data_IF_826626675423
#
_entry.id   IF_826626675423
#
_cell.length_a   1.000
_cell.length_b   1.000
_cell.length_c   1.000
_cell.angle_alpha   90.00
_cell.angle_beta   90.00
_cell.angle_gamma   90.00
#
_symmetry.space_group_name_H-M   'P 1'
#
loop_
_entity.id
_entity.type
_entity.pdbx_description
1 polymer ?
#
# COMPACT_ATOMS: atom_id res chain seq x y z
N UNK A 1 -5.10 -1.38 9.08
CA UNK A 1 -3.73 -1.68 8.06
C UNK A 1 -4.08 -0.48 7.34
N UNK A 2 -3.11 0.25 6.99
CA UNK A 2 -3.25 1.48 6.23
C UNK A 2 -2.69 1.51 4.77
N UNK A 3 -2.11 2.32 3.86
CA UNK A 3 -1.10 1.88 2.71
C UNK A 3 -0.68 3.59 2.41
N UNK A 4 0.32 3.71 1.71
CA UNK A 4 0.78 4.84 1.26
C UNK A 4 0.85 5.50 -0.06
N UNK A 5 0.59 6.83 0.05
CA UNK A 5 0.62 7.66 -1.22
C UNK A 5 1.34 8.52 -1.44
N UNK A 6 2.51 9.28 -2.15
CA UNK A 6 3.05 10.05 -2.26
C UNK A 6 2.21 10.91 -3.30
N UNK A 7 2.53 12.23 -2.64
CA UNK A 7 2.27 13.69 -3.44
C UNK A 7 3.01 14.42 -3.22
N UNK A 8 3.65 15.25 -4.03
CA UNK A 8 4.35 15.99 -4.60
C UNK A 8 3.78 17.30 -5.66
N UNK A 9 5.14 18.46 -4.87
CA UNK A 9 4.37 19.77 -5.30
C UNK A 9 5.93 19.71 -6.32
N UNK A 10 5.87 20.92 -7.20
CA UNK A 10 6.93 21.45 -7.78
C UNK A 10 7.29 22.77 -7.85
N UNK A 11 8.04 23.88 -7.08
CA UNK A 11 8.10 24.81 -7.05
C UNK A 11 7.88 25.87 -8.06
N UNK A 12 6.80 26.36 -8.87
CA UNK A 12 6.86 27.18 -10.09
C UNK A 12 7.52 28.18 -10.38
N UNK A 13 7.81 29.08 -9.17
CA UNK A 13 8.77 29.97 -8.62
C UNK A 13 8.95 30.21 -7.83
N UNK A 14 10.59 31.34 -8.08
CA UNK A 14 11.39 31.50 -6.80
C UNK A 14 10.79 31.64 -5.40
N UNK A 15 11.42 32.28 -4.30
CA UNK A 15 10.72 32.31 -2.69
C UNK A 15 9.97 31.70 -2.68
N UNK A 16 9.51 30.37 -2.40
CA UNK A 16 8.80 29.23 -2.20
C UNK A 16 9.54 28.84 -0.98
N UNK A 17 8.99 29.47 0.09
CA UNK A 17 9.84 28.94 1.99
C UNK A 17 9.07 27.62 2.16
N UNK A 18 7.84 27.38 2.31
CA UNK A 18 6.89 26.10 2.49
C UNK A 18 5.99 25.77 1.95
N UNK A 19 5.57 24.10 1.53
CA UNK A 19 4.01 23.81 0.82
C UNK A 19 3.81 22.92 2.28
N UNK A 20 2.59 22.85 2.41
CA UNK A 20 1.99 22.02 3.12
C UNK A 20 0.75 21.35 2.52
N UNK A 21 0.28 19.87 2.30
CA UNK A 21 -0.71 19.74 1.67
C UNK A 21 -1.36 19.57 2.94
N UNK A 22 -3.04 19.93 2.70
CA UNK A 22 -4.26 19.43 3.15
C UNK A 22 -4.98 18.42 2.69
N UNK A 23 -5.80 17.37 3.47
CA UNK A 23 -6.20 16.64 2.88
C UNK A 23 -7.52 16.08 4.09
N UNK A 24 -8.36 14.96 3.30
CA UNK A 24 -9.33 14.55 3.89
C UNK A 24 -9.89 13.23 2.94
N UNK A 25 -10.39 12.55 4.07
CA UNK A 25 -11.40 10.87 3.18
C UNK A 25 -12.30 11.31 3.65
N UNK A 26 -13.01 10.73 2.14
CA UNK A 26 -14.68 10.93 2.17
C UNK A 26 -15.29 9.49 1.50
N UNK A 27 -16.48 8.99 2.28
CA UNK A 27 -17.37 8.46 1.55
C UNK A 27 -17.28 8.66 -0.11
N UNK A 28 -17.54 7.35 -1.22
CA UNK A 28 -18.13 7.67 -2.77
C UNK A 28 -19.19 8.86 -2.27
N UNK A 29 -18.70 10.03 -3.09
CA UNK A 29 -19.99 11.01 -3.77
C UNK A 29 -19.98 12.07 -2.53
N UNK A 30 -19.28 11.87 -1.26
CA UNK A 30 -19.74 13.11 -0.32
C UNK A 30 -18.66 13.72 -0.60
N UNK A 31 -18.67 15.17 0.26
CA UNK A 31 -17.53 16.77 0.19
C UNK A 31 -16.75 16.35 1.53
N UNK A 32 -16.01 16.99 2.09
CA UNK A 32 -14.75 16.98 2.81
C UNK A 32 -15.06 18.09 3.89
N UNK A 33 -15.48 17.50 4.75
CA UNK A 33 -15.36 18.42 6.42
C UNK A 33 -14.52 18.94 6.93
N UNK A 34 -14.02 20.10 6.92
CA UNK A 34 -12.55 20.56 7.12
C UNK A 34 -12.46 20.46 8.94
N UNK A 35 -13.46 20.48 9.10
CA UNK A 35 -13.32 20.70 10.52
C UNK A 35 -13.58 19.39 11.14
N UNK A 36 -13.16 18.32 10.33
CA UNK A 36 -13.33 17.25 10.47
C UNK A 36 -12.51 15.90 9.91
N UNK A 37 -11.61 14.97 10.26
CA UNK A 37 -10.75 14.01 9.95
C UNK A 37 -9.65 15.15 8.97
N UNK A 38 -9.69 16.29 9.09
CA UNK A 38 -8.48 17.02 8.03
C UNK A 38 -7.30 16.61 9.05
N UNK A 39 -6.39 16.09 8.03
CA UNK A 39 -4.76 16.31 8.26
C UNK A 39 -4.02 17.02 7.30
N UNK A 40 -3.24 18.08 8.33
CA UNK A 40 -2.24 18.68 7.32
C UNK A 40 -0.84 18.01 7.61
N UNK A 41 -0.06 18.51 6.55
CA UNK A 41 1.77 18.14 6.29
C UNK A 41 2.73 18.90 5.56
N UNK A 42 3.31 19.38 6.02
CA UNK A 42 4.88 19.81 5.38
C UNK A 42 5.36 18.84 4.37
N UNK A 43 5.31 19.25 3.20
CA UNK A 43 6.36 18.56 2.29
C UNK A 43 7.77 18.92 2.16
N UNK A 44 8.16 17.83 2.40
CA UNK A 44 9.76 17.98 2.59
C UNK A 44 10.61 18.15 0.95
N UNK A 45 11.35 19.52 1.60
CA UNK A 45 12.15 19.90 0.15
C UNK A 45 13.08 18.45 -0.35
N UNK A 46 13.27 18.46 -1.59
CA UNK A 46 13.94 17.14 -2.32
C UNK A 46 15.67 17.92 -2.85
N UNK A 47 15.55 19.15 -2.85
CA UNK A 47 16.02 20.22 -4.50
C UNK A 47 15.56 19.83 -5.48
N UNK A 48 16.89 20.18 -6.18
CA UNK A 48 16.58 20.40 -7.34
C UNK A 48 16.26 21.26 -8.26
N UNK A 49 16.15 21.66 -9.26
CA UNK A 49 16.23 22.95 -9.97
C UNK A 49 15.10 22.54 -11.71
N UNK A 50 13.93 23.18 -11.36
CA UNK A 50 13.08 23.24 -10.54
C UNK A 50 12.77 22.58 -9.11
N UNK A 51 12.62 23.33 -7.77
CA UNK A 51 12.76 22.54 -6.63
C UNK A 51 11.62 21.69 -6.58
N UNK A 52 11.91 20.72 -5.91
CA UNK A 52 10.87 19.23 -5.94
C UNK A 52 10.46 19.19 -4.50
N UNK A 53 9.11 18.75 -4.18
CA UNK A 53 8.81 18.94 -2.65
C UNK A 53 7.84 17.57 -2.24
N UNK A 54 8.12 16.78 -1.47
CA UNK A 54 7.21 15.43 -1.49
C UNK A 54 7.02 15.32 -0.18
N UNK A 55 5.71 14.70 0.10
CA UNK A 55 5.44 13.89 1.21
C UNK A 55 4.42 12.72 0.79
N UNK A 56 4.98 11.43 2.07
CA UNK A 56 4.27 10.12 1.51
C UNK A 56 3.11 10.10 2.86
N UNK A 57 1.67 10.20 2.52
CA UNK A 57 0.65 10.06 3.41
C UNK A 57 0.48 8.64 3.90
N UNK A 58 0.34 8.74 4.59
CA UNK A 58 0.02 7.16 5.02
C UNK A 58 -2.26 7.21 4.70
N UNK A 59 -2.49 6.44 4.15
CA UNK A 59 -4.00 6.54 3.51
C UNK A 59 -4.80 5.17 4.18
N UNK A 60 -6.03 5.18 5.14
CA UNK A 60 -6.85 4.32 5.41
C UNK A 60 -7.13 3.09 3.85
N UNK A 61 -7.35 2.20 4.36
CA UNK A 61 -7.96 1.19 3.63
C UNK A 61 -9.13 1.10 3.15
N UNK A 62 -9.88 1.52 4.07
CA UNK A 62 -11.25 1.81 4.22
C UNK A 62 -11.75 2.77 4.80
N UNK A 63 -12.95 3.74 4.58
CA UNK A 63 -13.59 5.12 5.15
C UNK A 63 -14.59 4.78 6.00
N UNK A 64 -15.41 5.03 6.71
CA UNK A 64 -16.54 5.00 7.51
C UNK A 64 -17.23 5.55 6.60
N UNK A 65 -18.37 4.86 6.08
CA UNK A 65 -19.57 5.52 6.01
C UNK A 65 -20.66 6.06 6.64
N UNK A 66 -20.43 7.01 7.28
CA UNK A 66 -21.78 7.42 8.31
C UNK A 66 -23.40 7.75 8.07
N UNK A 67 -23.82 7.80 6.94
CA UNK A 67 -24.75 7.59 6.29
C UNK A 67 -25.15 6.33 5.77
N UNK A 68 -24.42 5.77 5.35
CA UNK A 68 -25.19 4.26 5.57
C UNK A 68 -24.66 2.92 6.41
N UNK A 69 -23.88 3.51 7.32
CA UNK A 69 -23.53 2.76 7.89
C UNK A 69 -22.75 1.76 8.16
N UNK A 70 -21.82 1.53 7.23
CA UNK A 70 -20.68 0.16 6.95
C UNK A 70 -19.65 1.33 6.47
N UNK A 71 -18.37 0.61 6.62
CA UNK A 71 -16.87 0.94 5.68
C UNK A 71 -16.92 0.60 4.01
N UNK A 72 -16.69 1.37 3.74
CA UNK A 72 -15.84 1.24 2.53
C UNK A 72 -14.82 1.61 1.76
N UNK A 73 -14.28 0.73 0.78
CA UNK A 73 -12.63 0.16 0.36
C UNK A 73 -12.16 1.58 -0.45
N UNK A 74 -13.48 1.50 -1.39
CA UNK A 74 -13.71 2.90 -2.32
C UNK A 74 -14.16 3.98 -2.28
N UNK A 75 -13.22 5.41 -1.60
CA UNK A 75 -13.70 6.55 -1.47
C UNK A 75 -12.86 7.65 -2.29
N UNK A 76 -13.29 8.96 -1.31
CA UNK A 76 -12.61 9.90 -2.13
C UNK A 76 -11.50 10.76 -1.49
N UNK A 77 -9.92 10.77 -2.01
CA UNK A 77 -9.10 11.90 -1.30
C UNK A 77 -9.30 13.21 -2.03
N UNK A 78 -9.65 13.84 -0.95
CA UNK A 78 -9.58 15.34 -1.17
C UNK A 78 -8.62 16.18 -0.67
N UNK A 79 -7.70 17.40 -1.28
CA UNK A 79 -7.02 17.77 -0.94
C UNK A 79 -6.32 19.11 -1.83
N UNK A 80 -5.57 20.04 -0.68
CA UNK A 80 -5.12 21.10 -1.54
C UNK A 80 -3.90 21.97 -0.85
N UNK A 81 -2.76 22.20 -1.62
CA UNK A 81 -2.01 22.73 -0.86
C UNK A 81 -1.90 24.30 -0.56
N UNK A 82 -1.01 24.65 0.85
CA UNK A 82 -0.65 25.82 1.15
C UNK A 82 0.31 26.12 1.15
N UNK A 83 0.37 27.44 0.60
CA UNK A 83 2.05 28.03 0.17
C UNK A 83 2.16 28.92 0.49
N UNK A 84 3.37 29.03 1.06
CA UNK A 84 4.26 30.68 1.94
C UNK A 84 5.31 30.79 0.91
N UNK A 85 4.80 32.02 0.30
CA UNK A 85 5.83 32.79 -0.81
C UNK A 85 6.38 33.92 -0.72
N UNK A 86 7.53 34.66 -0.50
CA UNK A 86 7.86 35.78 -0.32
C UNK A 86 7.11 36.73 1.15
N UNK A 87 7.70 35.77 2.66
CA UNK A 87 5.98 36.03 3.20
C UNK A 87 4.59 35.83 3.35
N UNK A 88 4.36 35.99 1.87
CA UNK A 88 3.21 35.57 1.69
C UNK A 88 2.34 34.34 1.83
N UNK A 89 0.50 34.41 2.16
CA UNK A 89 0.77 32.77 1.86
C UNK A 89 -0.88 32.63 1.21
N UNK A 90 -1.06 31.64 0.46
CA UNK A 90 -2.01 31.49 -1.00
C UNK A 90 -2.42 29.94 -0.70
N UNK A 91 -3.30 29.79 -1.43
CA UNK A 91 -3.69 28.15 -1.50
C UNK A 91 -4.34 28.00 -2.83
N UNK A 92 -4.13 26.68 -2.96
CA UNK A 92 -4.71 25.85 -4.88
C UNK A 92 -5.92 25.61 -4.51
N UNK A 93 -6.94 25.50 -5.63
CA UNK A 93 -7.74 24.78 -5.46
C UNK A 93 -8.27 23.47 -5.25
N UNK A 94 -9.12 22.94 -4.97
CA UNK A 94 -9.45 21.49 -4.36
C UNK A 94 -9.31 20.55 -5.32
N UNK A 95 -8.54 19.51 -4.70
CA UNK A 95 -8.38 19.01 -6.12
C UNK A 95 -9.22 17.28 -5.18
N UNK A 96 -9.31 16.48 -6.02
CA UNK A 96 -10.35 15.36 -5.63
C UNK A 96 -9.62 13.77 -6.47
N UNK A 97 -10.00 12.51 -5.63
CA UNK A 97 -9.11 11.88 -6.05
C UNK A 97 -10.15 10.81 -5.62
N UNK A 98 -11.20 10.06 -7.04
CA UNK A 98 -11.47 8.26 -6.14
C UNK A 98 -10.18 7.51 -6.15
N UNK A 99 -10.47 6.84 -4.70
CA UNK A 99 -9.32 5.66 -4.77
C UNK A 99 -10.12 4.56 -4.88
N UNK A 100 -9.50 3.62 -5.71
CA UNK A 100 -9.99 2.44 -5.74
C UNK A 100 -9.25 1.20 -5.62
N UNK A 101 -9.60 -0.22 -5.47
CA UNK A 101 -8.94 -0.91 -5.07
C UNK A 101 -8.41 -2.05 -6.07
N UNK A 102 -7.43 -3.03 -6.38
CA UNK A 102 -7.30 -4.04 -7.02
C UNK A 102 -7.28 -4.83 -6.22
N UNK A 103 -7.85 -6.47 -6.34
CA UNK A 103 -7.68 -7.64 -5.46
C UNK A 103 -6.04 -8.63 -6.46
N UNK A 104 -5.63 -9.25 -6.19
CA UNK A 104 -4.67 -9.78 -6.75
C UNK A 104 -4.58 -11.42 -5.71
N UNK A 105 -4.55 -12.19 -6.78
CA UNK A 105 -4.27 -13.99 -6.16
C UNK A 105 -2.65 -14.08 -7.14
N UNK A 106 -2.36 -15.00 -6.10
CA UNK A 106 -0.88 -15.70 -6.35
C UNK A 106 -1.46 -17.22 -6.15
N UNK A 107 -1.29 -17.73 -6.93
CA UNK A 107 -1.48 -19.18 -7.11
C UNK A 107 -0.62 -20.34 -6.92
N UNK A 108 -0.29 -21.02 -5.61
CA UNK A 108 0.92 -22.27 -5.73
C UNK A 108 0.30 -23.67 -5.95
N UNK A 109 -0.07 -23.91 -6.83
CA UNK A 109 -0.04 -25.38 -7.67
C UNK A 109 0.94 -26.42 -6.61
N UNK A 110 1.85 -26.12 -6.25
CA UNK A 110 2.69 -27.07 -5.88
C UNK A 110 2.65 -27.28 -3.73
N UNK A 111 1.52 -26.31 -3.49
CA UNK A 111 1.78 -25.93 -2.07
C UNK A 111 3.09 -25.75 -1.35
N UNK A 112 4.17 -25.08 -1.88
CA UNK A 112 5.37 -24.68 -1.30
C UNK A 112 5.55 -23.91 -0.30
N UNK A 113 4.87 -22.79 -0.64
CA UNK A 113 4.94 -21.45 -0.06
C UNK A 113 4.40 -21.77 1.50
N UNK A 114 4.94 -21.08 2.50
CA UNK A 114 4.82 -20.98 3.63
C UNK A 114 4.26 -19.38 4.16
N UNK A 115 4.84 -18.41 3.32
CA UNK A 115 4.00 -17.15 3.47
C UNK A 115 4.94 -16.69 2.24
N UNK A 116 3.32 -15.67 1.69
CA UNK A 116 3.72 -15.01 0.75
C UNK A 116 3.60 -13.36 1.00
N UNK A 117 4.08 -12.50 0.32
CA UNK A 117 3.60 -11.24 1.08
C UNK A 117 3.86 -10.71 -0.54
N UNK A 118 2.84 -9.22 -0.96
CA UNK A 118 2.89 -8.18 -1.60
C UNK A 118 3.44 -7.03 -1.43
N UNK A 119 4.69 -6.71 -2.45
CA UNK A 119 5.32 -5.32 -1.87
C UNK A 119 4.69 -4.68 -3.25
N UNK A 120 3.90 -2.86 -2.93
CA UNK A 120 3.92 -2.37 -4.10
C UNK A 120 3.29 -1.22 -3.66
N UNK A 121 3.71 0.16 -4.77
CA UNK A 121 3.44 1.51 -4.86
C UNK A 121 2.82 1.82 -5.56
N UNK A 122 2.44 3.44 -5.42
CA UNK A 122 1.32 3.75 -6.81
C UNK A 122 3.14 4.80 -7.36
N UNK A 123 2.47 5.07 -8.51
CA UNK A 123 3.56 5.67 -9.81
C UNK A 123 4.90 4.79 -9.60
N UNK A 124 5.85 4.69 -8.55
CA UNK A 124 6.79 4.02 -8.90
C UNK A 124 7.45 3.70 -7.54
N UNK A 125 8.68 3.00 -7.59
CA UNK A 125 8.76 2.24 -5.85
C UNK A 125 9.29 3.38 -4.72
N UNK A 126 8.77 4.32 -4.48
CA UNK A 126 9.36 6.02 -3.75
C UNK A 126 8.49 5.41 -2.35
N UNK A 127 7.51 4.96 -2.33
CA UNK A 127 6.43 4.27 -0.96
C UNK A 127 5.98 2.85 -1.04
N UNK A 128 6.73 2.12 -1.17
CA UNK A 128 6.75 0.41 -1.27
C UNK A 128 5.59 0.40 -0.18
N UNK A 129 4.25 -0.30 0.11
CA UNK A 129 3.63 -0.98 1.24
C UNK A 129 3.60 -2.16 1.17
N UNK A 130 3.85 -3.32 1.82
CA UNK A 130 3.80 -4.04 2.50
C UNK A 130 2.59 -4.78 2.49
N UNK A 131 1.53 -5.73 1.85
CA UNK A 131 0.68 -6.24 2.04
C UNK A 131 1.06 -8.22 2.35
N UNK A 132 0.57 -8.57 3.46
CA UNK A 132 0.43 -9.80 3.66
C UNK A 132 -0.17 -10.58 2.59
N UNK A 133 -0.44 -11.76 2.36
CA UNK A 133 -1.59 -12.54 1.73
C UNK A 133 -1.56 -13.94 2.17
N UNK A 134 -2.85 -14.20 1.94
CA UNK A 134 -3.06 -15.25 2.90
C UNK A 134 -4.33 -15.66 1.94
N UNK A 135 -4.32 -17.48 1.85
CA UNK A 135 -5.31 -18.37 1.47
C UNK A 135 -6.89 -17.65 1.93
N UNK A 136 -8.11 -17.61 1.44
CA UNK A 136 -9.00 -17.33 2.11
C UNK A 136 -9.65 -18.39 3.21
N UNK A 137 -8.94 -19.86 2.56
CA UNK A 137 -9.69 -20.64 3.73
C UNK A 137 -8.49 -20.90 4.51
N UNK A 138 -7.31 -20.02 4.81
CA UNK A 138 -6.67 -20.34 5.78
C UNK A 138 -7.47 -19.84 7.42
N UNK A 139 -7.55 -20.66 8.21
CA UNK A 139 -8.31 -20.29 9.58
C UNK A 139 -8.11 -18.71 10.07
N UNK A 140 -8.95 -18.45 10.06
CA UNK A 140 -8.74 -17.21 10.48
C UNK A 140 -8.39 -16.09 12.04
N UNK A 141 -8.94 -17.37 12.66
CA UNK A 141 -8.39 -17.14 14.23
C UNK A 141 -6.70 -17.54 14.74
N UNK A 142 -6.39 -18.16 13.18
CA UNK A 142 -4.87 -18.78 13.78
C UNK A 142 -3.90 -17.89 14.57
N UNK A 143 -2.97 -18.64 14.74
CA UNK A 143 -2.02 -17.33 15.54
C UNK A 143 -0.67 -17.30 13.67
N UNK A 144 -0.58 -18.11 13.14
CA UNK A 144 0.33 -18.94 12.08
C UNK A 144 -0.33 -17.70 10.75
N UNK A 145 -1.10 -16.40 11.06
CA UNK A 145 -1.89 -15.88 9.83
C UNK A 145 -0.71 -15.31 9.42
N UNK A 146 -0.50 -14.70 8.25
CA UNK A 146 0.66 -14.07 7.62
C UNK A 146 0.82 -12.34 8.15
N UNK A 147 -0.38 -11.98 8.28
CA UNK A 147 -0.96 -10.92 9.33
C UNK A 147 -0.01 -10.54 10.47
N UNK A 148 0.66 -11.58 10.83
CA UNK A 148 1.34 -11.74 12.71
C UNK A 148 2.54 -12.32 11.89
N UNK A 149 3.20 -12.51 10.85
CA UNK A 149 4.70 -12.80 10.81
C UNK A 149 5.59 -12.47 10.94
N UNK A 150 5.63 -10.57 11.00
CA UNK A 150 6.72 -10.10 11.60
C UNK A 150 6.75 -9.91 12.87
N UNK A 151 5.48 -9.95 13.84
CA UNK A 151 5.62 -9.65 15.25
C UNK A 151 5.72 -11.31 16.09
N UNK A 152 5.58 -12.33 15.07
CA UNK A 152 5.79 -13.36 15.87
C UNK A 152 7.35 -13.74 15.94
N UNK A 153 7.55 -14.87 17.15
CA UNK A 153 9.18 -14.24 17.71
C UNK A 153 9.97 -15.48 17.42
N UNK A 154 8.95 -16.73 17.30
CA UNK A 154 9.46 -18.04 16.61
C UNK A 154 9.61 -18.20 15.03
N UNK A 155 10.41 -17.37 14.68
CA UNK A 155 10.03 -18.04 12.87
C UNK A 155 10.43 -19.08 12.22
N UNK A 156 10.74 -20.22 13.09
CA UNK A 156 10.94 -21.27 12.66
C UNK A 156 9.66 -22.17 12.98
N UNK A 157 9.22 -22.05 14.22
CA UNK A 157 7.76 -22.89 14.68
C UNK A 157 6.71 -22.18 13.34
N UNK A 158 6.60 -21.04 13.52
CA UNK A 158 5.84 -20.13 12.21
C UNK A 158 5.99 -20.71 11.56
N UNK A 159 6.96 -20.61 10.55
CA UNK A 159 6.86 -21.65 9.54
C UNK A 159 6.81 -23.49 9.36
N UNK A 160 6.99 -24.13 10.32
CA UNK A 160 6.92 -25.63 10.73
C UNK A 160 5.19 -25.94 10.60
N UNK A 161 4.47 -25.29 11.59
CA UNK A 161 3.11 -25.08 12.09
C UNK A 161 2.31 -24.71 10.96
N UNK A 162 2.96 -23.37 9.93
CA UNK A 162 1.68 -22.64 8.91
C UNK A 162 1.90 -24.08 7.86
N UNK A 163 3.26 -24.71 7.74
CA UNK A 163 3.14 -25.41 6.53
C UNK A 163 2.34 -26.62 6.80
N UNK A 164 2.70 -27.07 7.90
CA UNK A 164 1.39 -28.90 8.20
C UNK A 164 0.32 -28.16 7.66
N UNK A 165 -0.26 -26.81 8.20
CA UNK A 165 -1.40 -26.27 8.11
C UNK A 165 -2.05 -26.86 6.78
N UNK A 166 -1.14 -25.66 5.80
CA UNK A 166 -1.47 -25.68 4.58
C UNK A 166 -1.20 -27.08 3.65
N UNK A 167 -0.47 -28.00 4.05
CA UNK A 167 -0.70 -29.82 3.69
C UNK A 167 -1.53 -30.22 4.10
N UNK A 168 -2.23 -30.08 5.24
CA UNK A 168 -3.63 -30.54 5.03
C UNK A 168 -4.73 -29.86 4.13
N UNK A 169 -4.70 -28.57 3.36
CA UNK A 169 -5.81 -28.05 2.87
C UNK A 169 -5.59 -28.63 1.33
N UNK A 170 -6.69 -28.63 0.55
CA UNK A 170 -6.64 -28.65 -0.70
C UNK A 170 -5.89 -27.61 -1.87
N UNK A 171 -5.26 -28.21 -2.44
CA UNK A 171 -4.57 -27.72 -3.30
C UNK A 171 -5.27 -27.23 -4.84
N UNK A 172 -4.68 -26.19 -5.84
CA UNK A 172 -4.01 -24.81 -5.38
C UNK A 172 -4.18 -23.95 -4.05
N UNK A 173 -2.90 -23.43 -3.21
CA UNK A 173 -3.37 -22.61 -2.29
C UNK A 173 -3.41 -21.27 -3.28
N UNK A 174 -4.26 -20.26 -2.62
CA UNK A 174 -4.56 -18.96 -3.85
C UNK A 174 -4.49 -18.21 -2.65
N UNK A 175 -3.09 -17.24 -3.01
CA UNK A 175 -2.61 -16.36 -1.45
C UNK A 175 -3.68 -14.92 -2.27
N UNK A 176 -4.20 -14.51 -1.56
CA UNK A 176 -4.68 -13.14 -1.81
C UNK A 176 -4.49 -11.85 -1.12
N UNK A 177 -4.72 -11.01 -1.52
CA UNK A 177 -4.21 -9.49 -1.18
C UNK A 177 -4.68 -8.26 -2.18
N UNK A 178 -4.63 -6.66 -1.68
CA UNK A 178 -5.29 -6.17 -2.09
C UNK A 178 -4.11 -4.68 -2.16
N UNK A 179 -4.22 -4.19 -3.58
CA UNK A 179 -3.50 -3.02 -3.53
C UNK A 179 -4.91 -1.23 -3.64
N UNK A 180 -4.25 -0.59 -3.48
CA UNK A 180 -4.93 0.32 -3.36
C UNK A 180 -4.50 1.69 -4.37
N UNK A 181 -5.25 2.57 -4.90
CA UNK A 181 -4.48 3.88 -5.31
C UNK A 181 -5.53 4.70 -5.67
N UNK A 182 -5.52 6.13 -6.94
CA UNK A 182 -5.89 6.71 -7.34
C UNK A 182 -6.54 5.94 -8.70
N UNK A 183 -8.37 6.14 -9.13
CA UNK A 183 -8.52 5.51 -10.31
C UNK A 183 -7.98 5.69 -11.69
N UNK A 184 -7.42 5.15 -12.53
CA UNK A 184 -6.37 5.40 -13.42
C UNK A 184 -4.81 5.77 -13.00
N UNK A 185 -4.72 5.32 -11.57
CA UNK A 185 -3.18 5.65 -11.19
C UNK A 185 -2.29 4.39 -11.93
N UNK A 186 -1.29 4.54 -12.03
CA UNK A 186 -0.06 2.86 -12.54
C UNK A 186 0.09 2.53 -10.88
N UNK A 187 0.49 1.37 -11.02
CA UNK A 187 0.53 0.51 -9.60
C UNK A 187 2.20 -0.22 -10.08
N UNK A 188 3.01 -0.28 -9.55
CA UNK A 188 4.03 -0.96 -9.36
C UNK A 188 4.02 -2.02 -8.12
N UNK A 189 4.19 -3.50 -8.48
CA UNK A 189 4.37 -4.57 -7.14
C UNK A 189 5.90 -5.68 -7.59
N UNK A 190 5.66 -6.47 -6.33
CA UNK A 190 6.45 -7.27 -6.57
C UNK A 190 5.71 -8.57 -5.63
N UNK A 191 6.19 -9.95 -5.66
CA UNK A 191 6.38 -10.93 -4.47
C UNK A 191 6.94 -10.95 -3.54
N UNK A 192 7.51 -11.03 -2.43
CA UNK A 192 8.12 -12.20 -1.83
C UNK A 192 7.34 -13.38 -1.26
N UNK A 193 8.18 -14.35 -1.77
CA UNK A 193 7.94 -15.71 -1.09
C UNK A 193 8.71 -16.14 -0.42
N UNK A 194 8.05 -17.22 0.97
CA UNK A 194 9.12 -17.83 1.72
C UNK A 194 8.22 -19.50 1.34
N UNK A 195 9.61 -20.04 0.72
CA UNK A 195 9.57 -21.34 0.81
C UNK A 195 10.66 -21.54 2.43
N UNK A 196 9.54 -21.66 3.67
CA UNK A 196 10.73 -21.89 4.82
C UNK A 196 10.82 -23.35 5.36
N UNK A 197 9.84 -24.32 5.00
CA UNK A 197 9.44 -25.76 5.26
C UNK A 197 9.76 -26.62 4.16
N UNK A 198 9.90 -27.85 4.28
CA UNK A 198 11.36 -28.22 4.76
C UNK A 198 12.19 -27.95 4.50
N UNK A 199 13.30 -27.20 5.56
CA UNK A 199 14.37 -27.00 5.79
C UNK A 199 15.25 -27.40 4.54
N UNK A 200 15.44 -28.19 4.11
CA UNK A 200 15.91 -28.86 2.93
C UNK A 200 16.36 -28.03 1.51
N UNK A 201 14.86 -27.38 1.42
CA UNK A 201 14.63 -26.80 0.05
C UNK A 201 14.51 -25.23 0.55
N UNK A 202 14.46 -24.99 1.69
CA UNK A 202 14.20 -23.31 2.41
C UNK A 202 14.75 -22.66 1.25
N UNK A 203 14.20 -21.75 0.54
CA UNK A 203 14.15 -20.25 0.07
C UNK A 203 13.41 -19.62 -0.18
N UNK A 204 13.76 -18.43 0.23
CA UNK A 204 13.43 -16.97 0.23
C UNK A 204 13.58 -15.95 -0.84
N UNK A 205 12.94 -15.60 -1.84
CA UNK A 205 13.15 -14.50 -2.77
C UNK A 205 12.14 -13.33 -3.42
N UNK A 206 12.07 -12.85 -4.05
CA UNK A 206 11.38 -11.46 -4.86
C UNK A 206 11.43 -12.14 -6.27
N UNK A 207 9.70 -12.13 -6.60
CA UNK A 207 9.43 -12.48 -7.73
C UNK A 207 9.14 -10.91 -8.71
N UNK A 208 9.86 -10.92 -9.61
CA UNK A 208 8.81 -9.79 -10.51
C UNK A 208 8.55 -10.44 -11.97
N UNK A 209 8.40 -9.78 -13.19
CA UNK A 209 7.47 -10.54 -14.33
C UNK A 209 8.93 -11.44 -14.99
N UNK A 210 10.32 -11.13 -15.11
CA UNK A 210 11.18 -11.99 -15.76
C UNK A 210 11.74 -13.05 -14.57
N UNK A 211 11.09 -13.00 -13.37
CA UNK A 211 11.51 -14.34 -12.27
C UNK A 211 12.19 -13.79 -11.49
N UNK A 212 13.29 -14.83 -11.00
CA UNK A 212 13.84 -13.91 -9.76
C UNK A 212 14.17 -12.03 -9.49
N UNK A 213 14.30 -11.36 -8.98
CA UNK A 213 14.67 -10.10 -8.71
C UNK A 213 15.19 -9.48 -7.42
N UNK A 214 15.36 -8.51 -7.55
CA UNK A 214 15.87 -7.97 -6.39
C UNK A 214 15.16 -7.12 -5.61
N UNK A 215 14.73 -7.09 -4.40
CA UNK A 215 13.63 -5.75 -4.33
C UNK A 215 13.99 -4.31 -4.70
N UNK A 216 12.65 -3.88 -5.37
CA UNK A 216 12.20 -3.01 -5.99
C UNK A 216 13.21 -2.32 -7.60
N UNK A 217 13.92 -4.32 -8.23
CA UNK A 217 15.07 -4.69 -8.94
C UNK A 217 13.74 -4.38 -10.79
N UNK A 218 12.31 -5.36 -10.42
CA UNK A 218 11.84 -5.88 -11.38
C UNK A 218 10.68 -5.78 -11.49
N UNK A 219 9.33 -5.25 -11.77
CA UNK A 219 8.14 -5.27 -11.19
C UNK A 219 7.23 -5.41 -12.17
N UNK A 220 6.11 -5.85 -11.65
CA UNK A 220 4.53 -5.72 -12.66
C UNK A 220 4.43 -4.44 -12.53
N UNK A 221 3.71 -4.46 -14.02
CA UNK A 221 2.87 -2.64 -13.77
C UNK A 221 1.40 -2.89 -13.91
N UNK A 222 0.52 -2.63 -13.19
CA UNK A 222 -0.86 -2.24 -13.28
C UNK A 222 -1.76 -1.16 -13.17
N UNK A 223 -2.81 -1.51 -13.62
CA UNK A 223 -3.64 0.09 -13.99
C UNK A 223 -4.75 0.06 -13.84
N UNK A 224 -5.21 0.83 -12.80
CA UNK A 224 -6.24 1.13 -11.88
C UNK A 224 -7.57 2.17 -12.68
#
# INVERSE_FOLDING_TARGET
>A
MSWYYPKGWTDQEDGVEQVLIHYACTPPGQYPDWSWGHGSRVLEDRGGYPRTRLKVLRMPREVWDMEHGWSTPEYRFHYYFEVFQDGARWTTDLFSEDIVYRDLEYVDDHGWATNICIYWSVGDWGAPVYSPMEDPRFPADSEFRSTRYYSYWDKDRFHHDKFHMLQAMERPHRWQARMYGPRGATLVQQYHIGRMHPPEEKDEFWLGPDGRSAPGGNWWVQHL
#
